data_IF_844696522251
#
_entry.id   IF_844696522251
#
_cell.length_a   1.000
_cell.length_b   1.000
_cell.length_c   1.000
_cell.angle_alpha   90.00
_cell.angle_beta   90.00
_cell.angle_gamma   90.00
#
_symmetry.space_group_name_H-M   'P 1'
#
loop_
_entity.id
_entity.type
_entity.pdbx_description
1 polymer ?
#
# COMPACT_ATOMS: atom_id res chain seq x y z
N UNK A 1 -9.23 -5.36 -4.74
CA UNK A 1 -7.50 -5.36 -5.43
C UNK A 1 -6.79 -5.95 -6.58
N UNK A 2 -7.24 -7.15 -6.45
CA UNK A 2 -6.95 -7.76 -7.38
C UNK A 2 -7.02 -7.73 -8.72
N UNK A 3 -8.52 -6.99 -9.22
CA UNK A 3 -8.41 -6.17 -10.33
C UNK A 3 -7.97 -5.30 -10.77
N UNK A 4 -7.62 -3.74 -9.55
CA UNK A 4 -6.01 -3.04 -10.08
C UNK A 4 -5.25 -4.05 -10.41
N UNK A 5 -4.80 -4.59 -9.30
CA UNK A 5 -3.18 -5.78 -9.94
C UNK A 5 -3.47 -5.94 -11.59
N UNK A 6 -4.65 -6.46 -11.86
CA UNK A 6 -4.54 -7.51 -13.06
C UNK A 6 -4.82 -5.87 -13.86
N UNK A 7 -5.26 -5.07 -13.87
CA UNK A 7 -5.34 -4.16 -14.51
C UNK A 7 -3.56 -2.97 -14.86
N UNK A 8 -2.73 -3.58 -14.09
CA UNK A 8 -1.70 -3.03 -14.34
C UNK A 8 -0.96 -1.84 -13.04
N UNK A 9 -1.42 -1.78 -12.50
CA UNK A 9 -1.48 -1.21 -11.32
C UNK A 9 0.26 -1.95 -10.29
N UNK A 10 0.86 -0.94 -10.20
CA UNK A 10 2.20 -0.79 -9.63
C UNK A 10 2.35 -0.70 -8.14
N UNK A 11 1.60 -0.33 -7.33
CA UNK A 11 1.73 0.13 -5.92
C UNK A 11 0.07 0.33 -5.46
N UNK A 12 0.06 -0.14 -4.60
CA UNK A 12 -1.28 0.14 -4.03
C UNK A 12 -1.67 -0.08 -2.08
N UNK A 13 -2.35 0.97 -2.04
CA UNK A 13 -2.31 0.90 -0.16
C UNK A 13 -4.06 1.36 -0.36
N UNK A 14 -4.44 -0.21 0.45
CA UNK A 14 -5.56 -0.03 1.32
C UNK A 14 -5.63 0.81 2.87
N UNK A 15 -6.32 1.19 3.06
CA UNK A 15 -5.94 1.57 4.69
C UNK A 15 -7.62 1.46 5.00
N UNK A 16 -7.27 1.03 6.06
CA UNK A 16 -8.29 0.33 6.99
C UNK A 16 -8.27 1.06 8.23
N UNK A 17 -8.95 2.57 9.01
CA UNK A 17 -8.66 3.33 10.03
C UNK A 17 -9.32 1.82 11.20
N UNK A 18 -10.58 1.62 10.38
CA UNK A 18 -11.23 0.87 11.74
C UNK A 18 -10.40 -0.27 12.33
N UNK A 19 -9.90 -0.60 11.68
CA UNK A 19 -8.80 -2.50 11.83
C UNK A 19 -7.59 -1.44 12.88
N UNK A 20 -6.89 -0.45 12.46
CA UNK A 20 -5.93 0.00 12.25
C UNK A 20 -4.86 -0.15 11.44
N UNK A 21 -4.74 -0.70 10.37
CA UNK A 21 -4.16 -1.73 9.15
C UNK A 21 -3.99 -0.77 7.98
N UNK A 22 -2.90 -1.01 7.82
CA UNK A 22 -2.59 -0.49 5.99
C UNK A 22 -1.94 -1.93 5.36
N UNK A 23 -2.53 -2.18 4.06
CA UNK A 23 -2.52 -3.17 2.99
C UNK A 23 -1.75 -2.59 1.98
N UNK A 24 -0.86 -3.29 1.67
CA UNK A 24 0.59 -2.62 0.31
C UNK A 24 0.36 -3.68 -0.36
N UNK A 25 0.02 -3.34 -1.41
CA UNK A 25 -0.27 -4.20 -2.82
C UNK A 25 0.96 -3.83 -3.90
N UNK A 26 1.75 -4.78 -3.94
CA UNK A 26 2.78 -4.77 -5.45
C UNK A 26 2.45 -5.64 -6.10
N UNK A 27 2.07 -5.78 -7.63
CA UNK A 27 2.77 -7.35 -8.73
C UNK A 27 3.81 -8.19 -8.17
N UNK A 28 3.55 -9.32 -8.51
CA UNK A 28 4.35 -10.18 -8.19
C UNK A 28 4.59 -10.42 -6.40
N UNK A 29 4.13 -9.83 -5.75
CA UNK A 29 4.38 -9.65 -4.38
C UNK A 29 3.21 -10.21 -3.35
N UNK A 30 3.40 -10.97 -2.18
CA UNK A 30 2.60 -11.00 -1.43
C UNK A 30 2.09 -9.66 -0.63
N UNK A 31 0.66 -9.83 -0.31
CA UNK A 31 -0.06 -8.23 0.55
C UNK A 31 0.94 -8.34 1.66
N UNK A 32 1.46 -6.92 1.70
CA UNK A 32 2.09 -6.74 3.39
C UNK A 32 0.81 -5.82 3.90
N UNK A 33 0.93 -6.05 5.25
CA UNK A 33 -0.09 -5.72 6.14
C UNK A 33 0.74 -4.74 7.32
N UNK A 34 0.82 -3.77 7.46
CA UNK A 34 1.14 -2.54 8.48
C UNK A 34 0.35 -2.16 9.72
N UNK A 35 0.61 -2.23 10.90
CA UNK A 35 -0.41 -1.79 12.34
C UNK A 35 -0.07 -0.26 11.64
N UNK A 36 -1.30 0.46 12.23
CA UNK A 36 -1.31 2.48 11.95
C UNK A 36 -0.51 2.35 13.56
N UNK A 37 0.25 3.55 13.62
CA UNK A 37 0.57 4.75 12.86
C UNK A 37 1.77 4.02 12.15
N UNK A 38 1.40 4.40 10.53
CA UNK A 38 2.24 3.78 9.43
C UNK A 38 2.77 4.99 8.80
N UNK A 39 3.72 5.03 8.07
CA UNK A 39 4.63 5.39 6.99
C UNK A 39 5.01 4.25 5.60
N UNK A 40 3.67 4.63 4.46
CA UNK A 40 4.05 3.99 3.54
C UNK A 40 5.22 4.76 2.51
N UNK A 41 5.79 4.48 2.03
CA UNK A 41 6.61 5.04 0.68
C UNK A 41 6.12 4.22 -0.72
N UNK A 42 6.28 5.82 -1.66
CA UNK A 42 5.82 5.31 -3.16
C UNK A 42 7.05 4.19 -4.14
N UNK A 43 8.50 4.07 -3.12
CA UNK A 43 9.19 3.57 -3.58
C UNK A 43 9.42 3.75 -4.99
N UNK A 44 9.88 3.18 -6.16
CA UNK A 44 10.31 3.00 -7.43
C UNK A 44 8.98 3.55 -8.61
N UNK A 45 8.38 3.74 -8.44
CA UNK A 45 6.76 4.09 -8.70
C UNK A 45 6.49 5.39 -8.39
N UNK A 46 6.71 6.04 -7.17
CA UNK A 46 6.84 7.43 -6.70
C UNK A 46 7.55 8.30 -5.82
N UNK A 47 9.02 8.09 -6.70
CA UNK A 47 10.38 8.49 -5.98
C UNK A 47 9.92 9.82 -5.28
N UNK A 48 10.57 9.73 -3.85
CA UNK A 48 10.12 10.55 -2.82
C UNK A 48 9.24 10.70 -2.08
N UNK A 49 8.00 10.11 -2.33
CA UNK A 49 6.67 10.34 -2.36
C UNK A 49 6.70 9.58 -0.76
N UNK A 50 6.24 9.92 0.57
CA UNK A 50 6.32 9.26 1.57
C UNK A 50 4.76 9.88 2.46
N UNK A 51 3.85 8.75 2.68
CA UNK A 51 2.24 9.30 3.42
C UNK A 51 2.59 8.59 4.90
N UNK A 52 2.35 9.32 5.52
CA UNK A 52 2.08 9.04 6.84
C UNK A 52 0.65 9.16 7.14
N UNK A 53 0.48 7.98 7.66
CA UNK A 53 -1.25 7.45 8.18
C UNK A 53 -1.00 7.26 9.64
N UNK A 54 -2.39 7.84 10.01
CA UNK A 54 -2.14 8.32 11.60
C UNK A 54 -3.14 7.74 12.36
#
# INVERSE_FOLDING_TARGET
MQEYLDSGLKLGWLVNPQGKTVEIYQPGKEVEVVKLPATVSGENVLPGFVLNIQ
#
